data_IF_849603065224
#
_entry.id   IF_849603065224
#
_cell.length_a   1.000
_cell.length_b   1.000
_cell.length_c   1.000
_cell.angle_alpha   90.00
_cell.angle_beta   90.00
_cell.angle_gamma   90.00
#
_symmetry.space_group_name_H-M   'P 1'
#
loop_
_entity.id
_entity.type
_entity.pdbx_description
1 polymer ?
#
# COMPACT_ATOMS: atom_id res chain seq x y z
N UNK A 1 -12.06 -64.25 45.37
CA UNK A 1 -11.26 -64.54 46.37
C UNK A 1 -9.75 -63.38 46.73
N UNK A 2 -10.06 -62.69 47.43
CA UNK A 2 -9.47 -62.38 48.76
C UNK A 2 -7.90 -63.02 48.57
N UNK A 3 -7.22 -61.86 48.16
CA UNK A 3 -5.73 -61.50 49.74
C UNK A 3 -5.28 -60.19 49.10
N UNK A 4 -5.34 -58.80 49.73
CA UNK A 4 -4.40 -58.73 51.36
C UNK A 4 -2.80 -57.87 50.80
N UNK A 5 -2.60 -56.68 50.93
CA UNK A 5 -1.86 -56.18 51.25
C UNK A 5 -0.62 -56.27 52.21
N UNK A 6 0.90 -55.78 52.11
CA UNK A 6 0.74 -54.94 53.34
C UNK A 6 1.56 -53.83 52.79
N UNK A 7 1.23 -52.75 53.87
CA UNK A 7 1.93 -51.57 54.23
C UNK A 7 3.68 -52.11 54.40
N UNK A 8 4.49 -50.97 54.21
CA UNK A 8 5.47 -50.55 54.83
C UNK A 8 5.98 -49.09 54.90
N UNK A 9 6.13 -48.85 56.09
CA UNK A 9 6.08 -47.39 56.10
C UNK A 9 7.72 -47.31 56.49
N UNK A 10 8.48 -45.60 56.91
CA UNK A 10 9.28 -44.92 57.18
C UNK A 10 10.80 -45.13 57.05
N UNK A 11 11.31 -43.83 56.49
CA UNK A 11 12.56 -43.38 56.62
C UNK A 11 12.54 -42.11 56.39
N UNK A 12 12.35 -40.75 57.20
CA UNK A 12 13.18 -39.85 57.55
C UNK A 12 14.41 -40.03 57.64
N UNK A 13 15.57 -38.96 56.60
CA UNK A 13 16.81 -38.88 57.03
C UNK A 13 17.45 -37.39 56.18
N UNK A 14 16.96 -36.16 57.54
CA UNK A 14 17.40 -34.79 56.61
C UNK A 14 19.15 -34.83 57.06
N UNK A 15 19.73 -34.18 55.92
CA UNK A 15 20.93 -33.78 56.29
C UNK A 15 21.80 -33.04 55.04
N UNK A 16 22.66 -31.95 55.26
CA UNK A 16 22.74 -30.73 55.50
C UNK A 16 22.79 -29.90 54.25
N UNK A 17 22.74 -29.01 54.05
CA UNK A 17 22.75 -27.55 53.18
C UNK A 17 23.99 -27.29 53.03
N UNK A 18 25.04 -27.63 51.68
CA UNK A 18 25.61 -26.91 50.86
C UNK A 18 25.42 -25.66 50.39
N UNK A 19 25.64 -24.34 50.56
CA UNK A 19 25.92 -23.13 49.85
C UNK A 19 27.35 -23.70 49.01
N UNK A 20 27.40 -23.80 47.59
CA UNK A 20 27.86 -22.98 47.13
C UNK A 20 27.40 -22.18 45.35
N UNK A 21 28.37 -21.02 46.17
CA UNK A 21 27.95 -19.91 45.11
C UNK A 21 28.89 -20.01 43.95
N UNK A 22 28.30 -19.54 42.32
CA UNK A 22 28.46 -19.54 41.17
C UNK A 22 27.95 -18.86 40.35
N UNK A 23 28.13 -17.62 39.80
CA UNK A 23 28.30 -17.59 38.26
C UNK A 23 26.53 -17.03 37.75
N UNK A 24 26.18 -16.01 38.13
CA UNK A 24 25.08 -15.20 37.10
C UNK A 24 25.39 -15.81 35.57
N UNK A 25 25.14 -16.63 34.97
CA UNK A 25 25.05 -16.59 33.48
C UNK A 25 23.77 -16.08 33.37
N UNK A 26 23.69 -14.41 33.19
CA UNK A 26 22.52 -14.09 32.35
C UNK A 26 22.50 -14.48 31.25
N UNK A 27 21.21 -15.34 31.21
CA UNK A 27 20.70 -15.64 29.66
C UNK A 27 19.96 -13.97 29.34
N UNK A 28 20.70 -13.51 28.49
CA UNK A 28 19.73 -12.28 27.64
C UNK A 28 18.73 -12.52 27.09
N UNK A 29 17.70 -12.79 27.19
CA UNK A 29 16.51 -12.97 27.18
C UNK A 29 17.00 -12.19 25.55
N UNK A 30 17.01 -12.42 24.36
CA UNK A 30 17.11 -12.09 22.87
C UNK A 30 15.06 -11.37 23.24
N UNK A 31 15.46 -9.67 22.60
CA UNK A 31 14.12 -9.37 22.58
C UNK A 31 13.03 -10.51 21.70
N UNK A 32 11.94 -10.47 22.24
CA UNK A 32 11.02 -11.23 21.66
C UNK A 32 10.69 -10.26 20.41
N UNK A 33 10.81 -10.39 19.54
CA UNK A 33 10.22 -9.57 18.10
C UNK A 33 8.63 -9.63 18.36
N UNK A 34 8.09 -9.16 18.89
CA UNK A 34 6.44 -9.11 19.38
C UNK A 34 6.56 -8.97 17.83
N UNK A 35 5.22 -9.84 17.44
CA UNK A 35 4.08 -9.32 16.32
C UNK A 35 3.83 -8.27 16.29
N UNK A 36 3.58 -7.44 15.10
CA UNK A 36 3.47 -6.31 14.80
C UNK A 36 1.86 -6.59 15.18
N UNK A 37 1.52 -5.15 16.31
CA UNK A 37 0.69 -4.93 16.90
C UNK A 37 -0.74 -4.86 16.32
N UNK A 38 -0.49 -4.18 14.72
CA UNK A 38 -1.39 -4.09 13.77
C UNK A 38 -0.93 -4.61 12.34
N UNK A 39 -2.19 -5.20 11.59
CA UNK A 39 -2.01 -5.34 9.85
C UNK A 39 -2.14 -4.31 9.70
N UNK A 40 -1.26 -4.19 8.78
CA UNK A 40 -0.61 -3.00 7.56
C UNK A 40 -2.21 -3.09 6.68
N UNK A 41 -2.57 -4.06 5.86
CA UNK A 41 -3.31 -4.17 5.15
C UNK A 41 -4.92 -4.17 5.91
N UNK A 42 -5.17 -4.44 6.72
CA UNK A 42 -6.48 -4.42 7.36
C UNK A 42 -6.56 -2.63 7.89
N UNK A 43 -5.59 -2.18 8.59
CA UNK A 43 -5.22 -0.96 9.06
C UNK A 43 -5.65 0.15 7.57
N UNK A 44 -4.60 0.09 6.83
CA UNK A 44 -4.89 0.63 5.13
C UNK A 44 -6.51 0.44 4.73
N UNK A 45 -7.49 -0.50 4.74
CA UNK A 45 -8.69 -0.66 4.26
C UNK A 45 -9.77 -0.06 5.54
N UNK A 46 -9.20 0.13 6.32
CA UNK A 46 -10.22 0.89 7.59
C UNK A 46 -9.75 2.38 7.22
N UNK A 47 -8.48 2.78 6.79
CA UNK A 47 -8.07 4.20 6.55
C UNK A 47 -9.33 4.79 5.61
N UNK A 48 -9.25 3.92 4.06
CA UNK A 48 -9.56 4.01 3.06
C UNK A 48 -11.28 4.20 3.06
N UNK A 49 -11.85 2.96 4.11
CA UNK A 49 -13.09 3.35 4.16
C UNK A 49 -13.65 4.39 5.16
N UNK A 50 -12.36 4.80 6.04
CA UNK A 50 -13.45 6.06 6.86
C UNK A 50 -12.38 7.29 6.33
N UNK A 51 -12.02 7.56 5.01
CA UNK A 51 -11.10 8.57 4.11
C UNK A 51 -12.97 8.83 2.95
N UNK A 52 -13.71 7.70 2.62
CA UNK A 52 -15.16 7.72 2.19
C UNK A 52 -15.97 8.11 3.00
N UNK A 53 -16.34 7.67 4.09
CA UNK A 53 -17.20 8.29 5.26
C UNK A 53 -16.97 9.72 5.31
N UNK A 54 -15.76 10.18 5.18
CA UNK A 54 -15.16 11.95 5.32
C UNK A 54 -15.00 11.77 6.68
N UNK A 55 -14.83 10.25 7.32
CA UNK A 55 -14.29 10.48 9.28
C UNK A 55 -12.63 10.53 8.79
N UNK A 56 -12.13 11.58 8.89
CA UNK A 56 -10.78 12.27 8.93
C UNK A 56 -9.75 11.48 10.22
N UNK A 57 -10.66 11.74 11.34
CA UNK A 57 -10.09 11.30 12.28
C UNK A 57 -9.64 9.70 12.49
N UNK A 58 -10.55 8.85 12.02
CA UNK A 58 -10.21 7.27 11.96
C UNK A 58 -9.50 6.98 10.89
N UNK A 59 -9.58 7.70 9.79
CA UNK A 59 -8.82 7.63 9.18
C UNK A 59 -7.47 8.03 8.84
N UNK A 60 -6.96 9.06 9.84
CA UNK A 60 -5.58 9.44 10.34
C UNK A 60 -5.20 8.07 10.96
N UNK A 61 -5.95 7.60 12.21
CA UNK A 61 -5.78 6.85 13.37
C UNK A 61 -5.69 5.17 12.26
N UNK A 62 -6.43 5.26 11.36
CA UNK A 62 -6.04 3.46 10.72
C UNK A 62 -4.17 3.92 9.79
N UNK A 63 -4.66 4.89 9.11
CA UNK A 63 -2.99 5.09 8.53
C UNK A 63 -2.09 5.31 9.07
N UNK A 64 -1.93 5.66 10.33
CA UNK A 64 -0.93 6.20 11.33
C UNK A 64 -0.71 4.83 11.50
N UNK A 65 -1.65 3.43 12.37
CA UNK A 65 -1.60 2.29 12.29
C UNK A 65 -0.55 1.50 11.23
N UNK A 66 -1.03 1.42 10.35
CA UNK A 66 -0.53 1.17 8.86
C UNK A 66 0.64 1.34 8.79
N UNK A 67 1.11 2.66 8.79
CA UNK A 67 2.41 2.79 8.72
C UNK A 67 3.44 2.64 10.05
N UNK A 68 2.89 2.58 11.30
CA UNK A 68 3.84 1.78 11.91
C UNK A 68 4.84 0.40 11.42
N UNK A 69 3.56 -0.43 10.53
CA UNK A 69 3.84 -1.87 10.08
C UNK A 69 4.25 -1.71 8.38
N UNK A 70 4.28 -0.45 7.72
CA UNK A 70 4.71 -0.24 6.21
C UNK A 70 4.91 1.15 6.27
N UNK A 71 6.18 1.58 6.80
CA UNK A 71 6.47 3.56 6.85
C UNK A 71 7.17 3.48 5.59
N UNK A 72 7.15 2.60 4.80
CA UNK A 72 7.40 2.97 3.34
C UNK A 72 6.72 2.91 2.47
N UNK A 73 5.50 2.56 2.97
CA UNK A 73 4.36 2.72 1.29
C UNK A 73 3.87 3.64 0.91
N UNK A 74 4.21 4.46 0.13
CA UNK A 74 3.69 5.47 -0.68
C UNK A 74 2.60 6.23 -0.68
N UNK A 75 1.81 4.97 -0.66
CA UNK A 75 0.24 5.24 -0.74
C UNK A 75 -0.60 5.64 0.21
N UNK A 76 -0.12 4.89 1.53
CA UNK A 76 -0.25 4.88 2.77
C UNK A 76 -0.14 6.21 3.29
N UNK A 77 1.29 6.58 3.03
CA UNK A 77 1.94 8.14 3.26
C UNK A 77 0.99 9.26 2.57
N UNK A 78 0.88 9.08 1.53
CA UNK A 78 -0.11 9.32 0.58
C UNK A 78 -1.92 10.06 1.89
N UNK A 79 -2.45 8.69 1.63
CA UNK A 79 -3.79 8.92 2.07
C UNK A 79 -4.07 9.54 3.36
N UNK A 80 -2.55 9.35 4.38
CA UNK A 80 -2.40 9.72 6.11
C UNK A 80 -2.13 11.33 5.85
N UNK A 81 -1.53 12.04 4.26
CA UNK A 81 -1.84 13.43 4.04
C UNK A 81 -3.06 13.70 3.74
N UNK A 82 -3.72 13.12 2.98
CA UNK A 82 -5.78 13.51 2.73
C UNK A 82 -6.46 13.79 3.94
N UNK A 83 -6.20 12.10 4.89
CA UNK A 83 -6.75 12.51 6.31
C UNK A 83 -6.56 13.65 7.21
N UNK A 84 -5.13 13.91 7.35
CA UNK A 84 -4.67 15.60 8.42
C UNK A 84 -5.42 16.38 7.35
N UNK A 85 -4.86 16.96 5.94
CA UNK A 85 -5.75 18.07 5.22
C UNK A 85 -7.30 17.90 5.53
N UNK A 86 -7.87 17.10 5.65
CA UNK A 86 -9.48 16.77 5.70
C UNK A 86 -9.61 16.99 7.32
N UNK A 87 -8.37 17.21 8.38
CA UNK A 87 -8.39 17.56 9.70
C UNK A 87 -8.36 19.17 10.03
N UNK A 88 -7.91 19.57 8.77
CA UNK A 88 -6.66 21.29 8.70
C UNK A 88 -5.82 21.13 9.28
N UNK A 89 -5.05 20.04 9.25
CA UNK A 89 -3.39 19.83 9.83
C UNK A 89 -2.78 20.03 8.84
N UNK A 90 -2.67 20.91 8.29
CA UNK A 90 -2.02 21.13 7.02
C UNK A 90 -0.01 20.97 7.13
N UNK A 91 0.29 21.11 8.57
CA UNK A 91 1.58 20.97 8.84
C UNK A 91 2.14 19.65 9.07
N UNK A 92 1.45 18.99 9.28
CA UNK A 92 1.20 17.46 9.45
C UNK A 92 1.02 16.19 8.03
N UNK A 93 0.05 17.04 7.43
CA UNK A 93 -0.18 16.68 5.99
C UNK A 93 1.22 16.77 4.48
N UNK A 94 1.29 18.37 4.84
CA UNK A 94 2.76 18.40 3.96
C UNK A 94 4.14 17.36 4.38
N UNK A 95 4.19 17.13 5.43
CA UNK A 95 4.86 15.83 6.00
C UNK A 95 5.17 14.68 5.11
N UNK A 96 3.62 13.93 5.52
CA UNK A 96 3.09 12.98 4.43
C UNK A 96 3.23 12.86 3.19
N UNK A 97 2.92 14.12 2.72
CA UNK A 97 2.43 14.05 0.78
C UNK A 97 4.31 14.21 0.62
N UNK A 98 5.33 15.15 1.46
CA UNK A 98 6.89 15.11 0.90
C UNK A 98 7.26 14.04 1.09
N UNK A 99 6.61 13.14 2.07
CA UNK A 99 7.39 11.59 2.48
C UNK A 99 7.04 10.77 1.15
N UNK A 100 5.25 10.83 0.41
CA UNK A 100 4.80 9.98 -0.10
C UNK A 100 5.80 10.58 -1.63
N UNK A 101 6.01 11.92 -2.16
CA UNK A 101 6.33 11.85 -3.15
C UNK A 101 7.75 11.78 -3.73
N UNK A 102 8.58 11.86 -2.05
CA UNK A 102 10.00 10.68 -2.38
C UNK A 102 9.85 9.38 -1.98
N UNK A 103 9.09 8.73 -1.86
CA UNK A 103 9.26 7.57 -2.12
C UNK A 103 8.70 6.78 -3.55
N UNK A 104 7.29 7.65 -3.67
CA UNK A 104 7.53 7.49 -5.65
C UNK A 104 7.43 8.65 -6.06
N UNK A 105 8.43 8.69 -7.07
CA UNK A 105 8.78 10.24 -7.74
C UNK A 105 7.71 10.18 -8.42
N UNK A 106 6.52 9.35 -9.02
CA UNK A 106 5.65 8.97 -10.27
C UNK A 106 4.43 9.52 -9.40
N UNK A 107 4.31 9.39 -8.52
CA UNK A 107 2.74 9.72 -7.74
C UNK A 107 2.97 11.79 -7.96
N UNK A 108 2.27 12.07 -8.68
CA UNK A 108 1.98 13.67 -9.29
C UNK A 108 1.20 13.88 -8.44
N UNK A 109 0.36 13.56 -8.00
CA UNK A 109 -0.48 14.37 -6.87
C UNK A 109 -0.28 14.48 -5.49
N UNK A 110 0.84 13.98 -5.27
CA UNK A 110 1.65 13.72 -3.83
C UNK A 110 2.50 15.24 -4.26
N UNK A 111 2.53 15.21 -4.88
CA UNK A 111 3.32 16.04 -5.53
C UNK A 111 2.50 17.43 -5.73
N UNK A 112 1.33 17.58 -6.46
CA UNK A 112 0.76 18.20 -6.32
C UNK A 112 -0.15 19.00 -5.17
N UNK A 113 -0.33 17.95 -3.80
CA UNK A 113 -1.01 18.42 -2.63
C UNK A 113 -0.04 18.60 -2.16
N UNK A 114 1.23 18.65 -2.11
CA UNK A 114 2.09 19.04 -1.04
C UNK A 114 2.42 20.68 -1.62
N UNK A 115 2.47 20.77 -2.74
CA UNK A 115 2.93 22.02 -3.39
C UNK A 115 1.85 23.13 -3.00
N UNK A 116 0.53 22.74 -3.13
CA UNK A 116 -0.63 23.43 -2.42
C UNK A 116 -0.41 23.53 -1.55
N UNK A 117 -0.09 22.66 -0.46
CA UNK A 117 -0.10 22.73 1.31
C UNK A 117 0.98 23.29 1.63
N UNK A 118 1.94 23.87 0.33
CA UNK A 118 2.95 24.69 1.05
C UNK A 118 2.43 26.19 0.65
N UNK A 119 1.40 26.41 -0.42
CA UNK A 119 0.99 27.62 -0.91
C UNK A 119 0.20 28.17 0.43
N UNK A 120 -0.49 26.79 1.02
CA UNK A 120 -1.94 27.39 1.98
C UNK A 120 -0.95 27.54 3.35
N UNK A 121 0.16 27.17 3.74
CA UNK A 121 0.97 27.50 4.73
C UNK A 121 1.82 28.33 4.39
N UNK A 122 1.33 29.16 3.19
CA UNK A 122 2.31 30.48 3.36
C UNK A 122 4.07 30.52 2.69
N UNK A 123 4.53 29.25 2.59
CA UNK A 123 5.06 28.64 2.38
C UNK A 123 6.11 28.75 0.89
N UNK A 124 5.99 29.74 0.29
CA UNK A 124 5.91 30.26 -1.41
C UNK A 124 7.13 29.91 -1.57
N UNK A 125 8.27 29.62 -1.04
CA UNK A 125 9.68 29.43 -1.66
C UNK A 125 9.25 28.19 -1.89
N UNK A 126 9.40 26.99 -1.14
CA UNK A 126 8.86 25.31 -1.48
C UNK A 126 7.53 25.24 -2.15
N UNK A 127 6.29 25.89 -2.58
CA UNK A 127 5.70 25.78 -3.67
C UNK A 127 5.98 26.19 -4.90
N UNK A 128 6.77 26.93 -5.12
CA UNK A 128 7.47 27.37 -6.58
C UNK A 128 8.93 26.29 -6.32
N UNK A 129 9.35 25.31 -5.86
CA UNK A 129 10.39 24.57 -5.73
C UNK A 129 9.37 23.68 -6.31
N UNK A 130 8.38 23.35 -5.64
CA UNK A 130 7.30 21.96 -6.38
C UNK A 130 7.13 22.30 -7.26
N UNK A 131 6.68 23.67 -7.83
CA UNK A 131 5.86 23.95 -8.95
C UNK A 131 7.04 23.66 -10.04
N UNK A 132 8.11 24.38 -9.98
CA UNK A 132 9.47 23.95 -11.33
C UNK A 132 9.97 21.96 -11.09
N UNK A 133 9.49 21.44 -10.27
CA UNK A 133 9.80 19.75 -10.07
C UNK A 133 8.23 19.32 -11.18
N UNK A 134 7.08 19.86 -10.78
CA UNK A 134 6.02 19.71 -11.79
C UNK A 134 6.33 19.74 -13.34
N UNK A 135 6.56 21.24 -13.47
CA UNK A 135 6.81 21.75 -14.87
C UNK A 135 7.67 21.21 -15.58
N UNK A 136 9.05 20.72 -14.81
CA UNK A 136 10.24 20.12 -15.72
C UNK A 136 10.02 18.62 -15.62
N UNK A 137 9.03 17.95 -15.23
CA UNK A 137 8.28 16.87 -15.77
C UNK A 137 7.00 16.90 -16.81
N UNK A 138 6.69 17.80 -16.68
CA UNK A 138 5.85 18.79 -17.95
C UNK A 138 6.33 18.43 -19.48
N UNK A 139 7.44 19.21 -18.81
CA UNK A 139 7.97 19.30 -19.97
C UNK A 139 8.65 18.31 -20.92
N UNK A 140 8.92 16.89 -20.20
CA UNK A 140 9.44 15.94 -20.83
C UNK A 140 8.27 15.20 -21.29
N UNK A 141 7.57 15.21 -20.33
CA UNK A 141 5.74 14.49 -20.79
C UNK A 141 5.22 15.35 -22.02
N UNK A 142 5.28 14.89 -23.49
CA UNK A 142 4.90 14.93 -24.37
C UNK A 142 2.68 14.56 -24.17
N UNK A 143 2.19 15.48 -25.04
CA UNK A 143 0.43 15.27 -24.98
C UNK A 143 0.36 14.09 -25.64
N UNK A 144 1.06 12.89 -25.90
CA UNK A 144 0.68 11.49 -25.37
C UNK A 144 1.31 10.73 -24.94
N UNK A 145 1.75 11.12 -23.53
CA UNK A 145 2.21 10.77 -22.64
C UNK A 145 0.89 10.15 -21.32
N UNK A 146 1.15 9.47 -21.03
CA UNK A 146 0.00 8.82 -20.14
C UNK A 146 -0.45 10.13 -18.93
N UNK A 147 0.74 10.69 -18.19
CA UNK A 147 0.56 11.62 -17.54
C UNK A 147 0.37 13.27 -17.46
N UNK A 148 -0.07 13.41 -18.83
CA UNK A 148 0.08 14.85 -19.48
C UNK A 148 -1.11 15.56 -18.72
N UNK A 149 -2.31 14.95 -18.32
CA UNK A 149 -3.39 15.76 -18.09
C UNK A 149 -3.07 15.72 -16.31
N UNK A 150 -2.57 14.59 -15.83
CA UNK A 150 -2.58 15.26 -14.32
C UNK A 150 -1.22 15.71 -13.92
N UNK A 151 -0.27 16.27 -14.65
CA UNK A 151 0.68 16.70 -14.74
C UNK A 151 -0.13 18.32 -15.04
N UNK A 152 -0.48 18.42 -15.90
CA UNK A 152 -0.90 19.82 -16.46
C UNK A 152 -2.19 20.29 -14.95
N UNK A 153 -2.62 19.64 -14.56
CA UNK A 153 -4.01 20.00 -12.95
C UNK A 153 -2.73 19.82 -11.98
N UNK A 154 -2.34 19.22 -11.90
CA UNK A 154 -1.10 19.89 -10.82
C UNK A 154 0.03 20.84 -10.60
N UNK A 155 0.15 21.33 -12.33
CA UNK A 155 0.98 22.26 -12.75
C UNK A 155 -0.12 23.97 -11.95
N UNK A 156 -1.22 23.70 -12.46
CA UNK A 156 -2.03 24.33 -12.51
C UNK A 156 -2.61 24.93 -11.16
N UNK A 157 -2.75 23.72 -10.17
CA UNK A 157 -3.23 23.79 -8.94
C UNK A 157 -2.17 24.37 -7.84
N UNK A 158 -0.82 23.90 -8.39
CA UNK A 158 0.36 24.54 -7.30
C UNK A 158 0.41 26.19 -8.06
N UNK A 159 0.40 26.37 -9.16
CA UNK A 159 0.59 28.23 -9.45
C UNK A 159 -0.77 29.02 -9.02
N UNK A 160 -2.17 27.87 -8.55
CA UNK A 160 -2.95 28.72 -8.69
C UNK A 160 -2.93 29.12 -6.47
N UNK A 161 -2.35 27.91 -5.63
CA UNK A 161 -2.03 27.99 -4.68
C UNK A 161 -1.22 29.59 -3.72
N UNK A 162 -0.15 29.40 -5.36
CA UNK A 162 0.86 30.47 -5.26
C UNK A 162 0.37 32.17 -5.35
N UNK A 163 -0.51 31.60 -6.08
CA UNK A 163 -1.28 33.24 -6.52
C UNK A 163 -2.26 33.71 -5.47
N UNK A 164 -2.32 33.09 -4.47
CA UNK A 164 -3.17 33.21 -3.64
C UNK A 164 -4.86 32.90 -3.75
N UNK A 165 -4.92 32.60 -4.73
CA UNK A 165 -6.28 31.92 -5.11
C UNK A 165 -7.10 30.90 -4.15
N UNK A 166 -7.97 31.12 -3.13
CA UNK A 166 -8.59 30.17 -2.48
C UNK A 166 -8.49 28.75 -3.66
N UNK A 167 -7.98 28.11 -3.75
CA UNK A 167 -7.65 26.28 -4.16
C UNK A 167 -8.57 25.66 -3.41
N UNK A 168 -9.48 25.46 -3.54
CA UNK A 168 -10.27 24.08 -2.68
C UNK A 168 -9.95 23.52 -1.71
N UNK A 169 -9.16 23.38 -1.22
CA UNK A 169 -8.78 22.13 -0.03
C UNK A 169 -9.63 22.71 0.91
N UNK A 170 -11.09 23.06 0.70
CA UNK A 170 -12.03 23.19 1.64
C UNK A 170 -12.96 21.83 1.57
N UNK A 171 -12.29 21.08 2.54
CA UNK A 171 -13.24 20.13 2.60
C UNK A 171 -14.50 21.08 3.02
N UNK A 172 -15.32 21.23 2.66
CA UNK A 172 -16.24 22.59 3.69
C UNK A 172 -17.49 21.88 5.07
N UNK A 173 -16.44 22.49 6.23
CA UNK A 173 -16.86 21.67 7.55
C UNK A 173 -18.63 22.23 7.29
N UNK A 174 -19.79 22.97 6.79
CA UNK A 174 -20.58 23.01 6.66
C UNK A 174 -21.63 22.38 5.54
N UNK A 175 -22.64 21.67 4.95
CA UNK A 175 -23.45 21.34 4.35
C UNK A 175 -23.79 22.53 2.94
N UNK A 176 -23.75 22.43 2.16
CA UNK A 176 -24.19 22.91 0.89
C UNK A 176 -23.79 22.70 -0.61
N UNK A 177 -24.38 22.10 -0.71
CA UNK A 177 -24.18 21.43 -2.60
C UNK A 177 -23.07 22.88 -3.43
N UNK A 178 -21.67 22.25 -3.36
CA UNK A 178 -20.89 22.56 -4.74
C UNK A 178 -20.05 21.52 -4.42
N UNK A 179 -19.52 20.84 -5.45
CA UNK A 179 -18.42 20.12 -5.59
C UNK A 179 -17.17 20.25 -5.88
N UNK A 180 -16.81 19.77 -4.40
CA UNK A 180 -15.11 20.47 -4.45
C UNK A 180 -14.05 19.39 -5.71
N UNK A 181 -13.81 20.53 -6.53
CA UNK A 181 -13.22 19.61 -7.30
C UNK A 181 -11.86 19.21 -7.40
N UNK A 182 -11.76 19.54 -6.03
CA UNK A 182 -9.91 18.84 -5.64
C UNK A 182 -10.43 17.07 -5.47
N UNK A 183 -11.44 17.01 -5.22
CA UNK A 183 -12.14 15.38 -4.80
C UNK A 183 -12.08 14.84 -5.57
N UNK A 184 -13.31 15.88 -7.14
CA UNK A 184 -13.87 15.33 -8.11
C UNK A 184 -13.00 14.26 -9.04
N UNK A 185 -11.71 14.85 -9.19
CA UNK A 185 -10.78 13.82 -9.92
C UNK A 185 -10.14 12.97 -9.99
N UNK A 186 -9.29 13.34 -8.09
CA UNK A 186 -8.68 11.99 -7.76
C UNK A 186 -9.64 11.22 -6.55
N UNK A 187 -10.69 11.94 -6.30
CA UNK A 187 -11.02 11.46 -5.22
C UNK A 187 -12.19 10.41 -6.00
N UNK A 188 -12.63 10.36 -7.53
CA UNK A 188 -12.89 9.45 -8.15
C UNK A 188 -12.35 8.51 -8.64
N UNK A 189 -11.47 8.76 -8.85
CA UNK A 189 -10.31 7.32 -9.22
C UNK A 189 -9.64 6.86 -8.00
N UNK A 190 -9.53 7.08 -6.78
CA UNK A 190 -9.44 6.74 -5.85
C UNK A 190 -11.09 5.37 -5.14
N UNK A 191 -11.97 6.08 -5.07
CA UNK A 191 -13.28 5.80 -4.78
C UNK A 191 -13.10 4.60 -6.03
N UNK A 192 -12.87 4.22 -7.08
CA UNK A 192 -13.24 3.49 -8.24
C UNK A 192 -12.48 2.32 -8.02
N UNK A 193 -10.70 2.68 -7.32
CA UNK A 193 -9.68 1.63 -7.25
C UNK A 193 -10.50 0.93 -6.26
N UNK A 194 -10.83 1.54 -5.17
CA UNK A 194 -11.35 0.89 -3.76
C UNK A 194 -12.48 -0.07 -4.10
N UNK A 195 -13.01 0.18 -4.87
CA UNK A 195 -14.56 -0.38 -5.42
C UNK A 195 -13.76 -1.57 -6.37
N UNK A 196 -13.13 -1.21 -7.47
CA UNK A 196 -12.36 -2.45 -7.88
C UNK A 196 -11.77 -3.23 -6.72
N UNK A 197 -10.93 -2.92 -5.81
CA UNK A 197 -10.38 -3.81 -5.04
C UNK A 197 -11.42 -5.02 -4.50
N UNK A 198 -12.51 -4.15 -3.53
CA UNK A 198 -13.76 -4.97 -3.14
C UNK A 198 -14.44 -5.97 -4.17
N UNK A 199 -14.98 -5.68 -5.12
CA UNK A 199 -15.00 -6.52 -6.44
C UNK A 199 -14.74 -7.73 -6.77
N UNK A 200 -12.83 -7.60 -6.39
CA UNK A 200 -11.87 -8.23 -6.86
C UNK A 200 -12.10 -9.44 -5.82
N UNK A 201 -12.44 -8.65 -4.24
CA UNK A 201 -12.72 -9.95 -3.23
C UNK A 201 -13.81 -10.13 -3.01
N UNK A 202 -14.67 -9.97 -3.64
CA UNK A 202 -16.17 -10.26 -4.18
C UNK A 202 -16.15 -11.49 -4.97
N UNK A 203 -14.87 -11.44 -5.54
CA UNK A 203 -15.12 -12.22 -7.39
C UNK A 203 -15.96 -11.40 -8.74
N UNK A 204 -16.31 -10.36 -8.28
CA UNK A 204 -16.77 -9.61 -9.59
C UNK A 204 -16.11 -9.01 -10.51
N UNK A 205 -15.43 -9.92 -11.05
CA UNK A 205 -14.04 -9.58 -12.01
C UNK A 205 -14.47 -9.21 -13.09
N UNK A 206 -15.45 -8.89 -14.05
CA UNK A 206 -15.75 -7.92 -15.11
C UNK A 206 -16.15 -6.92 -14.41
N UNK A 207 -17.50 -6.56 -13.27
CA UNK A 207 -17.24 -5.28 -12.62
C UNK A 207 -16.23 -4.39 -12.36
N UNK A 208 -14.89 -5.45 -11.75
CA UNK A 208 -13.74 -4.58 -11.38
C UNK A 208 -13.19 -4.39 -11.99
N UNK A 209 -12.58 -4.70 -13.61
CA UNK A 209 -12.54 -4.37 -14.88
C UNK A 209 -12.85 -2.70 -14.93
N UNK A 210 -13.99 -2.82 -15.06
CA UNK A 210 -14.46 -1.36 -15.50
C UNK A 210 -14.51 -0.42 -14.32
N UNK A 211 -14.37 -0.46 -13.13
CA UNK A 211 -14.00 0.28 -12.22
C UNK A 211 -11.98 0.39 -12.21
N UNK A 212 -11.53 -0.74 -12.56
CA UNK A 212 -10.20 -0.86 -12.50
C UNK A 212 -9.89 0.76 -13.75
N UNK A 213 -10.56 0.02 -15.04
CA UNK A 213 -10.40 0.76 -15.97
C UNK A 213 -10.81 2.79 -16.38
N UNK A 214 -11.86 2.77 -15.37
CA UNK A 214 -12.51 4.33 -14.58
C UNK A 214 -10.85 4.53 -13.65
N UNK A 215 -10.40 4.55 -12.62
CA UNK A 215 -9.21 4.42 -11.97
C UNK A 215 -7.88 4.58 -12.84
N UNK A 216 -8.05 3.92 -14.04
CA UNK A 216 -6.91 3.78 -15.12
C UNK A 216 -6.94 4.96 -15.51
N UNK A 217 -8.56 5.85 -16.13
CA UNK A 217 -8.49 7.10 -16.97
C UNK A 217 -7.80 8.38 -15.88
N UNK A 218 -8.63 8.02 -14.47
CA UNK A 218 -8.31 9.45 -13.76
C UNK A 218 -6.62 8.78 -13.35
N UNK A 219 -5.98 8.06 -12.81
CA UNK A 219 -4.60 7.89 -12.67
C UNK A 219 -3.44 7.49 -13.78
N UNK A 220 -3.77 7.43 -15.22
CA UNK A 220 -2.81 6.76 -15.88
C UNK A 220 -2.75 5.59 -15.62
N UNK A 221 -1.58 5.02 -15.95
CA UNK A 221 -1.33 3.61 -16.41
C UNK A 221 -0.52 3.31 -14.78
N UNK A 222 -1.17 3.50 -13.74
CA UNK A 222 -0.31 3.10 -12.36
C UNK A 222 -0.19 1.80 -12.44
N UNK A 223 0.95 1.26 -11.40
CA UNK A 223 0.97 0.13 -11.85
C UNK A 223 0.39 -1.03 -10.60
N UNK A 224 -0.42 -0.61 -9.80
CA UNK A 224 -1.16 -1.53 -8.94
C UNK A 224 -2.28 -1.57 -9.65
N UNK A 225 -2.69 -1.06 -10.47
CA UNK A 225 -3.90 -0.55 -11.44
C UNK A 225 -3.95 -1.47 -12.57
N UNK A 226 -2.47 -1.56 -13.06
CA UNK A 226 -2.36 -2.92 -14.26
C UNK A 226 -2.42 -3.84 -13.79
N UNK A 227 -1.40 -4.04 -12.50
CA UNK A 227 -1.61 -5.51 -11.74
C UNK A 227 -2.83 -6.09 -11.45
N UNK A 228 -4.31 -5.22 -10.98
CA UNK A 228 -5.58 -6.01 -10.93
C UNK A 228 -6.26 -5.95 -11.84
N UNK A 229 -5.96 -5.21 -13.18
CA UNK A 229 -6.58 -5.35 -14.67
C UNK A 229 -6.04 -6.79 -15.05
N UNK A 230 -4.45 -7.09 -14.78
CA UNK A 230 -3.94 -8.26 -15.16
C UNK A 230 -4.90 -9.46 -14.40
N UNK A 231 -4.68 -9.14 -12.51
CA UNK A 231 -5.45 -10.20 -11.95
C UNK A 231 -6.54 -10.56 -12.17
N UNK A 232 -8.02 -9.69 -12.25
CA UNK A 232 -8.70 -9.84 -12.88
C UNK A 232 -9.40 -10.31 -14.22
N UNK A 233 -9.06 -10.14 -15.17
CA UNK A 233 -8.50 -11.18 -16.23
C UNK A 233 -8.35 -12.22 -16.34
N UNK A 234 -7.20 -12.69 -15.36
CA UNK A 234 -6.61 -13.76 -15.06
C UNK A 234 -7.39 -15.26 -14.61
N UNK A 235 -7.94 -14.20 -13.67
CA UNK A 235 -9.62 -15.42 -13.17
C UNK A 235 -10.75 -15.45 -14.01
N UNK A 236 -10.92 -14.15 -15.06
CA UNK A 236 -11.64 -14.62 -16.03
C UNK A 236 -11.04 -15.23 -17.62
N UNK A 237 -10.03 -16.05 -17.07
CA UNK A 237 -9.70 -16.91 -17.99
C UNK A 237 -8.62 -16.29 -19.37
N UNK A 238 -8.45 -14.76 -19.26
CA UNK A 238 -8.46 -14.30 -20.28
C UNK A 238 -6.98 -14.02 -20.27
N UNK A 239 -6.06 -15.09 -20.46
CA UNK A 239 -4.73 -15.20 -19.83
C UNK A 239 -3.44 -14.09 -21.04
N UNK A 240 -3.68 -14.21 -22.19
CA UNK A 240 -3.33 -13.13 -23.12
C UNK A 240 -3.23 -11.72 -22.55
N UNK A 241 -4.69 -10.95 -22.01
CA UNK A 241 -4.98 -10.16 -21.56
C UNK A 241 -4.43 -9.64 -20.40
N UNK A 242 -4.27 -10.78 -19.74
CA UNK A 242 -3.80 -10.84 -18.16
C UNK A 242 -2.19 -10.39 -18.25
N UNK A 243 -1.37 -11.14 -19.52
CA UNK A 243 -0.14 -11.14 -19.72
C UNK A 243 0.44 -9.55 -19.90
N UNK A 244 -0.15 -9.16 -20.66
CA UNK A 244 0.05 -7.41 -21.20
C UNK A 244 -0.29 -6.92 -20.31
N UNK A 245 -1.23 -6.60 -19.53
CA UNK A 245 -1.20 -5.81 -17.90
C UNK A 245 -0.05 -6.17 -17.52
N UNK A 246 0.27 -7.36 -16.58
CA UNK A 246 1.38 -7.51 -16.32
C UNK A 246 2.76 -7.11 -16.60
N UNK A 247 2.91 -7.45 -18.20
CA UNK A 247 3.97 -6.86 -18.82
C UNK A 247 4.51 -5.20 -18.45
N UNK A 248 3.07 -4.29 -18.55
CA UNK A 248 2.56 -3.16 -18.43
C UNK A 248 3.12 -2.60 -17.22
N UNK A 249 2.66 -3.14 -16.12
CA UNK A 249 2.70 -3.10 -14.65
C UNK A 249 4.23 -3.25 -14.53
N UNK A 250 5.30 -4.14 -15.21
CA UNK A 250 6.28 -4.18 -15.27
C UNK A 250 7.14 -3.53 -15.43
N UNK A 251 7.31 -2.74 -16.74
CA UNK A 251 7.33 -1.59 -17.54
C UNK A 251 7.34 -0.07 -16.64
N UNK A 252 6.16 -0.19 -16.45
CA UNK A 252 5.91 1.39 -15.32
C UNK A 252 6.90 1.07 -13.72
N UNK A 253 6.91 -0.18 -13.32
CA UNK A 253 7.62 0.24 -12.08
C UNK A 253 8.57 -1.42 -12.42
N UNK A 254 9.72 -1.40 -12.57
CA UNK A 254 10.31 -2.98 -12.99
C UNK A 254 10.62 -3.82 -11.34
N UNK A 255 10.30 -2.86 -10.28
CA UNK A 255 10.40 -3.64 -8.58
C UNK A 255 9.29 -3.64 -7.87
N UNK A 256 8.14 -3.44 -9.05
CA UNK A 256 6.69 -4.31 -8.51
C UNK A 256 6.52 -5.28 -7.77
N UNK A 257 6.54 -5.89 -6.76
CA UNK A 257 6.37 -7.48 -6.21
C UNK A 257 5.07 -7.67 -6.45
N UNK A 258 3.82 -7.00 -6.40
CA UNK A 258 2.62 -8.08 -6.60
C UNK A 258 2.25 -8.31 -8.21
N UNK A 259 2.91 -7.38 -9.49
CA UNK A 259 3.14 -7.53 -10.56
C UNK A 259 4.25 -8.38 -10.87
N UNK A 260 4.86 -8.95 -10.34
CA UNK A 260 6.09 -9.88 -10.30
C UNK A 260 5.77 -11.28 -10.26
N UNK A 261 5.33 -11.16 -9.05
CA UNK A 261 3.85 -12.69 -8.39
C UNK A 261 3.05 -12.95 -9.45
N UNK A 262 2.24 -11.99 -9.44
CA UNK A 262 0.94 -12.61 -10.05
C UNK A 262 1.10 -12.74 -11.23
N UNK A 263 2.22 -12.58 -12.41
CA UNK A 263 2.79 -13.03 -13.22
C UNK A 263 3.37 -14.15 -13.18
N UNK A 264 4.24 -14.41 -12.41
CA UNK A 264 4.95 -15.66 -11.96
C UNK A 264 3.82 -16.87 -11.80
N UNK A 265 2.42 -16.30 -11.10
CA UNK A 265 1.38 -17.50 -10.78
C UNK A 265 0.78 -17.55 -12.32
N UNK A 266 0.73 -16.99 -13.40
CA UNK A 266 0.14 -16.62 -15.25
C UNK A 266 1.15 -17.66 -15.89
N UNK A 267 2.39 -17.79 -15.32
CA UNK A 267 3.24 -18.56 -15.86
C UNK A 267 3.62 -20.21 -15.99
N UNK A 268 3.08 -20.00 -14.02
CA UNK A 268 2.38 -21.49 -13.42
C UNK A 268 1.52 -22.28 -14.60
N UNK A 269 0.42 -21.10 -14.45
CA UNK A 269 -0.87 -21.83 -15.01
C UNK A 269 -0.60 -22.15 -16.81
N UNK A 270 0.48 -21.37 -17.47
CA UNK A 270 0.68 -21.44 -18.98
C UNK A 270 1.74 -22.79 -18.63
N UNK A 271 1.82 -23.52 -17.92
CA UNK A 271 3.25 -24.30 -17.60
C UNK A 271 4.15 -23.85 -18.13
N UNK A 272 4.68 -22.37 -17.86
CA UNK A 272 6.13 -21.75 -18.12
C UNK A 272 6.75 -21.93 -16.40
N UNK A 273 6.96 -23.23 -16.33
CA UNK A 273 7.84 -23.01 -15.20
C UNK A 273 9.17 -22.24 -15.40
N UNK A 274 9.87 -22.90 -15.97
CA UNK A 274 11.33 -21.76 -16.20
C UNK A 274 10.93 -20.53 -16.38
N UNK A 275 10.09 -19.27 -16.92
CA UNK A 275 9.23 -18.42 -16.43
C UNK A 275 9.20 -17.85 -15.29
N UNK A 276 8.46 -18.79 -14.75
CA UNK A 276 7.49 -18.64 -13.19
C UNK A 276 8.84 -18.35 -12.46
N UNK A 277 10.10 -19.69 -12.41
CA UNK A 277 11.47 -19.70 -11.91
C UNK A 277 12.12 -18.27 -11.91
N UNK A 278 11.88 -17.63 -12.69
CA UNK A 278 12.69 -16.38 -12.99
C UNK A 278 12.27 -15.03 -12.45
N UNK A 279 10.89 -15.36 -12.19
CA UNK A 279 10.00 -14.22 -11.20
C UNK A 279 10.51 -14.17 -9.89
N UNK A 280 10.32 -15.83 -9.80
CA UNK A 280 10.87 -15.63 -8.42
C UNK A 280 11.84 -15.60 -7.72
N UNK A 281 12.93 -15.55 -8.81
CA UNK A 281 14.26 -15.29 -8.27
C UNK A 281 14.63 -13.75 -8.33
N UNK A 282 13.51 -12.88 -9.06
CA UNK A 282 13.50 -11.24 -9.41
C UNK A 282 13.05 -10.91 -7.74
N UNK A 283 12.35 -11.98 -7.06
CA UNK A 283 11.18 -11.41 -5.80
C UNK A 283 12.66 -11.67 -4.97
N UNK A 284 12.98 -12.90 -4.77
CA UNK A 284 14.26 -13.30 -3.85
C UNK A 284 15.13 -12.22 -4.20
N UNK A 285 15.68 -11.73 -4.83
CA UNK A 285 16.58 -10.79 -5.22
C UNK A 285 16.18 -9.34 -4.14
N UNK A 286 15.01 -8.92 -4.39
CA UNK A 286 14.56 -7.88 -3.58
C UNK A 286 14.16 -7.85 -2.10
N UNK A 287 13.87 -9.24 -1.92
CA UNK A 287 13.16 -10.02 -0.83
C UNK A 287 14.64 -10.86 0.28
N UNK A 288 15.31 -9.62 0.72
CA UNK A 288 16.10 -10.32 1.25
C UNK A 288 16.29 -11.87 2.82
N UNK A 289 14.94 -10.96 3.22
CA UNK A 289 14.72 -11.99 4.87
C UNK A 289 13.21 -12.24 4.21
N UNK A 290 12.94 -12.48 2.80
CA UNK A 290 11.66 -13.24 2.72
C UNK A 290 10.76 -11.88 2.38
N UNK A 291 9.60 -12.28 1.39
CA UNK A 291 8.49 -11.92 1.49
C UNK A 291 7.27 -12.69 1.10
N UNK A 292 5.78 -12.26 0.95
CA UNK A 292 4.98 -12.90 1.14
C UNK A 292 4.94 -13.41 -0.37
N UNK A 293 4.85 -12.36 -1.22
CA UNK A 293 4.44 -12.33 -2.25
C UNK A 293 5.80 -13.67 -3.45
N UNK A 294 6.89 -13.72 -2.47
CA UNK A 294 7.99 -15.15 -3.05
C UNK A 294 7.54 -16.13 -2.34
N UNK A 295 6.66 -16.04 -1.51
CA UNK A 295 6.68 -17.44 -0.56
C UNK A 295 5.04 -17.93 -1.25
N UNK A 296 4.12 -17.04 -1.54
CA UNK A 296 3.02 -17.70 -2.88
C UNK A 296 3.60 -18.09 -3.82
N UNK A 297 4.15 -17.08 -4.48
CA UNK A 297 4.92 -17.75 -5.83
C UNK A 297 5.93 -19.21 -5.75
N UNK A 298 6.65 -19.50 -5.14
CA UNK A 298 6.88 -20.89 -4.61
C UNK A 298 6.45 -21.67 -4.44
N UNK A 299 4.56 -21.75 -3.53
CA UNK A 299 3.93 -22.36 -3.20
C UNK A 299 2.96 -22.45 -4.81
N UNK A 300 2.93 -21.70 -5.50
CA UNK A 300 2.72 -21.88 -6.96
C UNK A 300 3.34 -22.88 -8.11
N UNK A 301 4.17 -22.43 -7.72
CA UNK A 301 5.69 -23.36 -8.83
C UNK A 301 5.75 -24.91 -8.44
N UNK A 302 5.78 -25.40 -6.55
CA UNK A 302 6.04 -26.17 -5.86
C UNK A 302 4.25 -27.31 -6.49
N UNK A 303 3.31 -26.66 -6.24
CA UNK A 303 1.84 -27.60 -6.32
C UNK A 303 0.69 -27.26 -7.53
N UNK A 304 1.76 -26.15 -8.29
CA UNK A 304 0.94 -25.76 -10.04
C UNK A 304 -0.37 -24.94 -9.57
N UNK A 305 -0.83 -24.56 -8.23
CA UNK A 305 -2.09 -23.63 -8.32
C UNK A 305 -1.61 -22.93 -6.74
N UNK A 306 -3.37 -22.31 -6.94
CA UNK A 306 -2.74 -21.53 -5.40
C UNK A 306 -3.47 -21.99 -4.10
N UNK A 307 -3.21 -22.89 -3.13
CA UNK A 307 -3.70 -23.20 -2.07
C UNK A 307 -4.83 -21.94 -1.94
N UNK A 308 -5.34 -21.16 -1.84
CA UNK A 308 -6.61 -20.12 -1.77
C UNK A 308 -7.40 -19.41 -2.44
N UNK A 309 -7.32 -20.83 -4.03
CA UNK A 309 -8.02 -20.52 -4.98
C UNK A 309 -9.53 -21.46 -5.79
N UNK A 310 -9.79 -22.13 -3.72
CA UNK A 310 -10.88 -22.94 -3.31
C UNK A 310 -11.89 -21.71 -3.10
#
# INVERSE_FOLDING_TARGET
MRILLPFFAVGLLAAPAHAAGGGGGGMSSAPSASAPQYDAVTEYRTGVAALQAKNFKSAKTAFDHALTVAPRDANTQYLAGVARTGLGDLKGARKFYAKAAKLDANMIVAWRDLGVTDGQLGDKVKAQETLAAIQSRRSACTETCPQAAVLKEADEAVAAALAGVPTVSAVPATGAESGSLLFASSGFGDSEYVAAVALINDRNYEQAIEALKSAQRAFGAHPDILTYLGFANRKLGRLDIAEGYYRAALIAAPGHRGATEYFGELMVERRDIAGARRMLARLDAQCRFGCTEAEELRAWIRVGYSPHSS
#
